data_IF_248001696318
#
_entry.id   IF_248001696318
#
_cell.length_a   1.000
_cell.length_b   1.000
_cell.length_c   1.000
_cell.angle_alpha   90.00
_cell.angle_beta   90.00
_cell.angle_gamma   90.00
#
_symmetry.space_group_name_H-M   'P 1'
#
loop_
_entity.id
_entity.type
_entity.pdbx_description
1 polymer ?
#
# COMPACT_ATOMS: atom_id res chain seq x y z
N UNK A 1 -18.06 -13.92 11.16
CA UNK A 1 -16.95 -12.75 12.13
C UNK A 1 -17.24 -12.36 13.60
N UNK A 2 -16.06 -12.42 14.28
CA UNK A 2 -15.61 -12.20 15.06
C UNK A 2 -15.60 -10.64 15.14
N UNK A 3 -15.84 -10.03 16.00
CA UNK A 3 -15.95 -8.75 16.21
C UNK A 3 -14.29 -8.49 16.40
N UNK A 4 -13.31 -7.47 15.76
CA UNK A 4 -11.95 -7.52 16.59
C UNK A 4 -12.22 -6.77 18.15
N UNK A 5 -11.68 -7.50 18.89
CA UNK A 5 -11.42 -6.83 20.31
C UNK A 5 -10.36 -5.47 20.34
N UNK A 6 -10.80 -4.58 20.78
CA UNK A 6 -10.39 -2.85 20.84
C UNK A 6 -8.70 -3.05 20.84
N UNK A 7 -8.30 -4.51 21.98
CA UNK A 7 -6.67 -4.87 22.18
C UNK A 7 -6.33 -4.80 21.40
N UNK A 8 -6.77 -5.97 20.20
CA UNK A 8 -6.06 -6.25 18.87
C UNK A 8 -6.00 -5.27 18.03
N UNK A 9 -6.75 -4.76 17.87
CA UNK A 9 -7.24 -2.95 17.15
C UNK A 9 -5.66 -2.16 17.58
N UNK A 10 -5.60 -1.88 18.91
CA UNK A 10 -4.79 -1.21 19.60
C UNK A 10 -3.74 -1.22 19.23
N UNK A 11 -3.42 -2.89 19.33
CA UNK A 11 -2.08 -3.06 19.25
C UNK A 11 -1.44 -3.13 17.81
N UNK A 12 -2.53 -3.35 17.16
CA UNK A 12 -1.81 -3.38 15.51
C UNK A 12 -1.68 -2.04 15.24
N UNK A 13 -2.39 -1.21 15.84
CA UNK A 13 -2.08 0.71 15.36
C UNK A 13 -0.51 1.13 15.78
N UNK A 14 -0.26 0.24 17.07
CA UNK A 14 0.73 0.67 17.92
C UNK A 14 2.15 0.40 17.37
N UNK A 15 1.81 -0.91 16.68
CA UNK A 15 2.84 -1.59 15.93
C UNK A 15 3.57 -0.68 14.52
N UNK A 16 2.47 -0.54 14.05
CA UNK A 16 2.49 -0.42 12.90
C UNK A 16 2.85 1.24 12.83
N UNK A 17 2.43 2.33 13.77
CA UNK A 17 2.84 3.37 14.37
C UNK A 17 4.26 3.75 14.34
N UNK A 18 4.59 2.59 15.05
CA UNK A 18 6.15 2.76 15.84
C UNK A 18 7.07 1.81 14.40
N UNK A 19 6.73 1.27 13.56
CA UNK A 19 7.52 0.27 12.38
C UNK A 19 8.60 1.50 11.48
N UNK A 20 8.11 2.99 11.18
CA UNK A 20 8.49 3.73 10.14
C UNK A 20 8.82 3.60 8.93
N UNK A 21 9.04 2.46 8.64
CA UNK A 21 9.79 1.79 7.12
C UNK A 21 9.17 1.98 6.20
N UNK A 22 9.49 2.01 5.18
CA UNK A 22 9.54 2.28 3.56
C UNK A 22 8.22 1.25 3.38
N UNK A 23 7.26 1.98 2.50
CA UNK A 23 6.19 0.85 1.47
C UNK A 23 6.65 0.14 1.29
N UNK A 24 7.30 -0.22 0.90
CA UNK A 24 7.84 -1.44 -0.07
C UNK A 24 8.30 -2.36 0.55
N UNK A 25 8.81 -2.37 1.64
CA UNK A 25 9.23 -3.24 2.55
C UNK A 25 7.81 -4.02 3.50
N UNK A 26 6.89 -3.09 3.81
CA UNK A 26 5.89 -3.63 4.68
C UNK A 26 4.66 -3.40 4.16
N UNK A 27 4.42 -2.86 2.86
CA UNK A 27 3.30 -3.12 2.70
C UNK A 27 2.24 -4.50 2.55
N UNK A 28 2.75 -5.46 1.98
CA UNK A 28 2.09 -6.60 2.10
C UNK A 28 1.86 -6.95 3.84
N UNK A 29 2.95 -7.46 4.13
CA UNK A 29 3.11 -7.20 5.80
C UNK A 29 1.77 -6.82 6.54
N UNK A 30 1.56 -5.41 6.72
CA UNK A 30 0.29 -4.72 7.20
C UNK A 30 -0.78 -5.06 6.62
N UNK A 31 -0.78 -5.62 5.33
CA UNK A 31 -2.29 -5.48 4.59
C UNK A 31 -3.08 -7.27 5.05
N UNK A 32 -1.80 -8.37 5.12
CA UNK A 32 -1.94 -9.45 5.46
C UNK A 32 -2.31 -9.43 7.09
N UNK A 33 -1.81 -8.42 7.65
CA UNK A 33 -1.96 -8.38 9.70
C UNK A 33 -3.42 -7.50 9.74
N UNK A 34 -3.39 -6.28 8.25
CA UNK A 34 -5.42 -6.24 8.52
C UNK A 34 -6.03 -6.93 8.35
N UNK A 35 -5.88 -8.04 7.24
CA UNK A 35 -6.72 -8.96 7.02
C UNK A 35 -7.28 -9.51 8.37
N UNK A 36 -6.35 -9.44 9.29
CA UNK A 36 -6.36 -10.82 10.77
C UNK A 36 -7.40 -9.88 11.35
N UNK A 37 -7.04 -8.29 11.53
CA UNK A 37 -7.68 -7.36 12.27
C UNK A 37 -9.20 -7.16 11.98
N UNK A 38 -9.65 -7.64 11.07
CA UNK A 38 -10.80 -7.04 10.29
C UNK A 38 -11.84 -8.24 10.15
N UNK A 39 -10.90 -9.39 10.32
CA UNK A 39 -11.54 -10.90 10.11
C UNK A 39 -12.10 -11.65 8.96
N UNK A 40 -10.79 -10.70 7.87
CA UNK A 40 -11.06 -11.31 6.62
C UNK A 40 -10.38 -12.68 5.89
N UNK A 41 -10.30 -13.46 4.87
CA UNK A 41 -9.39 -13.98 3.97
C UNK A 41 -7.88 -13.28 3.73
N UNK A 42 -6.82 -13.73 3.95
CA UNK A 42 -5.22 -13.41 3.24
C UNK A 42 -5.37 -13.57 2.04
N UNK A 43 -5.00 -12.84 0.93
CA UNK A 43 -4.54 -12.73 -0.12
C UNK A 43 -3.75 -14.42 -0.45
N UNK A 44 -3.75 -15.14 -1.33
CA UNK A 44 -2.93 -16.07 -2.01
C UNK A 44 -1.52 -16.23 -2.46
N UNK A 45 -1.11 -16.70 -2.37
CA UNK A 45 0.38 -17.15 -3.19
C UNK A 45 -0.18 -16.76 -4.87
N UNK A 46 0.92 -16.08 -5.46
CA UNK A 46 0.63 -15.89 -7.25
C UNK A 46 0.76 -17.54 -7.58
N UNK A 47 0.23 -18.08 -8.54
CA UNK A 47 0.33 -19.09 -9.50
C UNK A 47 1.13 -18.63 -10.79
N UNK A 48 2.18 -19.35 -11.22
CA UNK A 48 2.15 -18.80 -12.77
C UNK A 48 0.74 -18.86 -13.30
N UNK A 49 -0.37 -19.47 -13.37
CA UNK A 49 -1.22 -19.31 -14.34
C UNK A 49 -2.16 -18.30 -13.88
N UNK A 50 -2.36 -16.77 -14.53
CA UNK A 50 -3.33 -15.97 -14.27
C UNK A 50 -4.26 -15.86 -13.96
N UNK A 51 -5.08 -16.69 -14.87
CA UNK A 51 -6.06 -17.10 -14.20
C UNK A 51 -6.70 -18.06 -12.68
N UNK A 52 -5.83 -18.05 -12.15
CA UNK A 52 -5.62 -19.11 -10.76
C UNK A 52 -5.83 -17.60 -9.95
N UNK A 53 -4.84 -16.17 -9.70
CA UNK A 53 -4.70 -15.21 -9.65
C UNK A 53 -5.75 -14.39 -9.10
N UNK A 54 -6.91 -14.81 -8.50
CA UNK A 54 -7.68 -14.50 -7.99
C UNK A 54 -8.15 -13.22 -6.94
N UNK A 55 -7.30 -13.91 -5.89
CA UNK A 55 -6.85 -12.70 -4.63
C UNK A 55 -5.23 -12.89 -4.34
N UNK A 56 -4.66 -12.05 -4.99
CA UNK A 56 -2.95 -11.70 -4.76
C UNK A 56 -2.00 -10.12 -4.27
N UNK A 57 -1.31 -10.35 -4.05
CA UNK A 57 -0.48 -9.09 -4.38
C UNK A 57 0.83 -9.19 -5.31
N UNK A 58 0.58 -7.78 -5.77
CA UNK A 58 1.84 -8.02 -7.12
C UNK A 58 0.88 -8.30 -8.41
N UNK A 59 -0.70 -8.24 -8.74
CA UNK A 59 -1.16 -8.85 -9.85
C UNK A 59 -0.23 -7.88 -10.92
N UNK A 60 -0.07 -8.63 -11.62
CA UNK A 60 0.26 -8.21 -13.34
C UNK A 60 -0.67 -8.13 -13.89
N UNK A 61 -0.64 -6.51 -14.92
CA UNK A 61 -1.45 -5.88 -15.72
C UNK A 61 -0.80 -5.79 -16.77
N UNK A 62 -0.53 -6.39 -18.21
CA UNK A 62 0.05 -5.86 -19.53
C UNK A 62 -0.89 -4.70 -19.72
N UNK A 63 0.30 -3.58 -19.85
CA UNK A 63 -0.57 -2.04 -20.62
C UNK A 63 -0.51 -2.54 -22.12
N UNK A 64 -1.68 -1.20 -22.64
CA UNK A 64 -1.20 -1.04 -23.85
C UNK A 64 -0.39 -0.60 -24.80
N UNK A 65 0.48 -0.13 -23.82
CA UNK A 65 1.89 0.55 -24.13
C UNK A 65 3.04 -0.43 -23.86
N UNK A 66 3.42 -2.07 -23.93
CA UNK A 66 3.94 -2.71 -24.02
C UNK A 66 4.69 -2.62 -22.75
N UNK A 67 4.36 -2.05 -21.77
CA UNK A 67 4.73 -2.19 -20.39
C UNK A 67 4.18 -3.27 -19.75
N UNK A 68 4.71 -3.57 -18.59
CA UNK A 68 3.81 -4.70 -17.44
C UNK A 68 3.85 -3.52 -16.29
N UNK A 69 2.95 -3.32 -15.68
CA UNK A 69 2.29 -3.02 -14.63
C UNK A 69 1.78 -3.77 -13.68
N UNK A 70 2.00 -3.56 -11.99
CA UNK A 70 1.48 -4.24 -10.91
C UNK A 70 0.59 -3.65 -10.25
N UNK A 71 -0.47 -4.34 -9.87
CA UNK A 71 -1.41 -3.99 -8.66
C UNK A 71 -1.31 -4.47 -7.29
N UNK A 72 -0.98 -3.51 -6.30
CA UNK A 72 -0.45 -3.94 -5.23
C UNK A 72 -1.39 -5.44 -4.24
N UNK A 73 -2.68 -5.37 -4.47
CA UNK A 73 -3.49 -6.13 -3.81
C UNK A 73 -4.30 -6.35 -4.56
N UNK A 74 -4.97 -7.42 -5.80
CA UNK A 74 -5.98 -7.78 -6.03
C UNK A 74 -6.88 -8.34 -6.05
N UNK A 75 -8.30 -8.42 -6.07
CA UNK A 75 -9.59 -9.44 -5.75
C UNK A 75 -10.25 -9.13 -6.60
N UNK A 76 -10.52 -10.43 -7.58
CA UNK A 76 -11.20 -10.58 -8.52
C UNK A 76 -13.07 -10.25 -8.14
N UNK A 77 -13.44 -9.24 -8.95
CA UNK A 77 -14.88 -9.28 -8.66
C UNK A 77 -15.04 -7.89 -7.55
N UNK A 78 -14.19 -7.92 -6.97
CA UNK A 78 -13.63 -6.70 -5.54
C UNK A 78 -13.41 -5.38 -6.03
N UNK A 79 -11.76 -5.92 -5.70
CA UNK A 79 -11.25 -4.29 -5.93
C UNK A 79 -9.53 -4.62 -6.34
N UNK A 80 -9.40 -2.98 -6.30
CA UNK A 80 -7.94 -3.28 -6.92
C UNK A 80 -7.32 -2.22 -5.72
N UNK A 81 -5.96 -2.50 -5.24
CA UNK A 81 -5.99 -1.62 -4.49
C UNK A 81 -4.79 -0.91 -4.53
N UNK A 82 -4.09 0.13 -4.61
CA UNK A 82 -2.44 0.98 -4.83
C UNK A 82 -2.21 1.43 -3.19
N UNK A 83 -1.42 0.72 -2.29
CA UNK A 83 -0.19 1.46 -1.48
C UNK A 83 0.04 2.89 -1.40
N UNK A 84 0.66 3.49 -1.12
CA UNK A 84 1.13 4.46 -1.52
C UNK A 84 1.73 5.45 0.23
N UNK A 85 2.88 5.28 0.45
CA UNK A 85 3.21 6.07 1.77
C UNK A 85 3.15 7.49 2.20
N UNK A 86 3.28 8.07 3.13
CA UNK A 86 2.90 9.16 3.09
C UNK A 86 3.63 9.29 5.14
N UNK A 87 3.89 10.67 5.40
CA UNK A 87 4.20 10.49 6.73
C UNK A 87 3.22 11.72 7.32
N UNK A 88 3.72 11.22 8.61
CA UNK A 88 2.60 12.73 9.59
C UNK A 88 3.70 13.90 9.78
N UNK A 89 3.17 14.82 10.16
CA UNK A 89 4.30 15.86 10.66
C UNK A 89 4.92 15.30 12.11
N UNK A 90 4.93 14.98 12.44
CA UNK A 90 5.33 14.82 13.70
C UNK A 90 5.96 13.66 13.68
N UNK A 91 6.28 12.69 12.61
CA UNK A 91 7.65 12.10 11.91
C UNK A 91 8.71 12.88 11.73
N UNK A 92 8.23 14.24 11.02
CA UNK A 92 9.53 14.80 11.12
C UNK A 92 10.33 15.61 12.21
N UNK A 93 9.62 15.63 13.40
CA UNK A 93 9.97 16.43 14.60
C UNK A 93 10.58 15.19 15.27
N UNK A 94 10.31 13.92 15.19
CA UNK A 94 10.88 12.57 15.71
C UNK A 94 13.19 12.89 15.95
N UNK A 95 13.70 13.16 17.48
CA UNK A 95 15.20 13.37 17.84
C UNK A 95 16.02 12.18 17.29
N UNK A 96 14.98 10.88 16.78
CA UNK A 96 15.87 9.54 17.04
C UNK A 96 16.59 9.56 15.08
N UNK A 97 16.08 10.48 14.44
CA UNK A 97 16.45 10.86 12.80
C UNK A 97 18.01 11.87 12.30
N UNK A 98 18.74 11.16 12.55
CA UNK A 98 20.00 12.21 12.65
C UNK A 98 19.63 13.48 11.55
N UNK A 99 20.66 14.22 11.49
CA UNK A 99 20.15 15.35 10.51
C UNK A 99 20.48 14.74 9.35
N UNK A 100 21.42 14.06 8.89
CA UNK A 100 22.02 12.67 7.71
C UNK A 100 20.57 12.14 6.97
N UNK A 101 19.76 11.16 8.22
CA UNK A 101 19.13 10.94 7.41
C UNK A 101 17.88 11.80 6.95
N UNK A 102 17.35 12.90 7.57
CA UNK A 102 16.12 13.76 7.13
C UNK A 102 17.13 14.13 6.16
N UNK A 103 18.02 15.30 5.60
CA UNK A 103 19.01 15.19 4.61
C UNK A 103 18.74 14.08 3.41
N UNK A 104 19.10 12.84 3.96
CA UNK A 104 18.70 11.81 2.71
C UNK A 104 17.19 11.64 1.96
N UNK A 105 16.15 11.59 3.32
CA UNK A 105 14.75 12.28 2.96
C UNK A 105 14.68 12.86 2.36
N UNK A 106 15.07 14.09 2.46
CA UNK A 106 15.13 15.63 1.48
C UNK A 106 15.38 15.49 -0.07
N UNK A 107 16.33 14.53 -0.35
CA UNK A 107 17.01 13.91 -1.64
C UNK A 107 16.32 13.23 -2.34
N UNK A 108 15.18 12.12 -1.46
CA UNK A 108 14.83 11.44 -2.31
C UNK A 108 13.54 12.05 -2.76
N UNK A 109 13.53 12.63 -3.96
CA UNK A 109 12.30 13.19 -4.96
C UNK A 109 11.26 12.13 -5.34
N UNK A 110 10.97 10.87 -4.40
CA UNK A 110 9.97 10.36 -4.92
C UNK A 110 9.13 9.64 -3.24
N UNK A 111 8.49 11.01 -3.17
CA UNK A 111 6.99 11.31 -2.57
C UNK A 111 6.93 10.33 -1.22
N UNK A 112 7.05 11.00 0.08
CA UNK A 112 6.80 10.89 1.31
C UNK A 112 6.27 11.95 1.05
N UNK A 113 4.57 12.08 0.60
CA UNK A 113 3.60 13.22 0.87
C UNK A 113 3.39 13.35 2.27
N UNK A 114 3.35 14.75 3.06
CA UNK A 114 2.76 14.70 4.51
C UNK A 114 1.33 14.92 4.58
N UNK A 115 0.90 13.85 5.03
CA UNK A 115 -0.81 13.76 5.70
C UNK A 115 -1.42 15.70 5.79
N UNK A 116 -2.54 15.68 5.07
CA UNK A 116 -2.93 16.90 5.30
C UNK A 116 -2.23 18.23 4.65
N UNK A 117 -1.49 17.90 3.84
CA UNK A 117 -0.89 19.31 2.32
C UNK A 117 -1.50 19.03 0.91
N UNK A 118 -0.87 19.07 0.39
CA UNK A 118 -1.57 19.44 -0.86
C UNK A 118 -0.90 18.59 -1.69
N UNK A 119 0.46 18.20 -1.25
CA UNK A 119 1.29 16.89 -1.92
C UNK A 119 0.69 15.51 -1.42
N UNK A 120 0.58 15.66 -0.11
CA UNK A 120 -0.65 14.46 -0.04
C UNK A 120 -1.87 14.06 -0.68
N UNK A 121 -3.01 14.76 -1.11
CA UNK A 121 -3.70 14.82 -1.24
C UNK A 121 -3.47 15.14 -3.30
N UNK A 122 -2.27 14.92 -4.06
CA UNK A 122 -1.78 14.91 -5.19
C UNK A 122 -1.48 13.72 -5.17
N UNK A 123 -0.52 12.39 -4.18
CA UNK A 123 -0.27 11.33 -4.52
C UNK A 123 -1.97 10.48 -4.34
N UNK A 124 -2.52 10.71 -3.60
CA UNK A 124 -3.50 10.01 -3.24
C UNK A 124 -4.47 10.02 -4.49
N UNK A 125 -4.53 10.86 -5.11
CA UNK A 125 -5.20 11.16 -6.46
C UNK A 125 -4.68 10.68 -7.58
N UNK A 126 -3.50 10.87 -7.77
CA UNK A 126 -2.56 9.87 -8.62
C UNK A 126 -2.38 8.17 -8.22
N UNK A 127 -2.75 7.90 -7.23
CA UNK A 127 -2.82 6.59 -6.67
C UNK A 127 -4.44 5.95 -6.96
N UNK A 128 -4.69 6.68 -7.01
CA UNK A 128 -6.66 6.49 -7.38
C UNK A 128 -6.51 6.15 -9.13
N UNK A 129 -6.19 7.24 -9.34
CA UNK A 129 -6.15 7.48 -11.29
C UNK A 129 -4.69 6.07 -11.90
N UNK A 130 -3.62 5.14 -10.64
CA UNK A 130 -3.15 4.45 -11.06
C UNK A 130 -4.23 3.15 -11.01
N UNK A 131 -4.71 3.18 -10.07
CA UNK A 131 -5.71 1.75 -9.96
C UNK A 131 -7.05 1.97 -10.69
N UNK A 132 -7.49 3.03 -11.12
CA UNK A 132 -8.23 3.22 -12.04
C UNK A 132 -8.04 2.49 -13.86
N UNK A 133 -6.55 3.05 -13.83
CA UNK A 133 -5.84 2.48 -15.09
C UNK A 133 -5.79 1.46 -15.25
N UNK A 134 -5.14 0.33 -13.93
CA UNK A 134 -5.07 -1.02 -13.98
C UNK A 134 -6.76 -1.46 -14.34
N UNK A 135 -7.58 -1.33 -13.57
CA UNK A 135 -8.53 -2.05 -13.14
C UNK A 135 -9.50 -1.74 -15.11
N UNK A 136 -8.74 -0.73 -15.96
CA UNK A 136 -9.61 -1.07 -17.37
C UNK A 136 -8.54 -1.71 -18.00
N UNK A 137 -7.11 -1.57 -17.62
CA UNK A 137 -6.34 -2.61 -18.32
C UNK A 137 -6.63 -4.16 -18.42
N UNK A 138 -7.12 -4.56 -17.25
CA UNK A 138 -7.55 -5.57 -16.75
C UNK A 138 -8.68 -6.03 -17.63
N UNK A 139 -9.68 -5.33 -17.79
CA UNK A 139 -10.84 -5.82 -18.68
C UNK A 139 -10.85 -5.79 -19.92
N UNK A 140 -9.65 -4.96 -20.27
CA UNK A 140 -9.40 -4.87 -22.21
C UNK A 140 -8.30 -6.33 -22.41
N UNK A 141 -8.14 -7.17 -21.25
CA UNK A 141 -7.35 -8.43 -21.53
C UNK A 141 -8.15 -9.42 -21.06
#
# INVERSE_FOLDING_TARGET
MTEPTQQIIQHFITRWQASGAAERANYQLFLAELCDVIGVAHPQPASENPHKNAYVFEKRVPSAHGTTNFIDLYKRSCFVLEAKQGSDKADSQRPEFSQAALQRRKQRKTGTAVRGTKSWDTAMEKARQQAQTYARDLLSN
#
